data_IF_810310237233
#
_entry.id   IF_810310237233
#
_cell.length_a   1.000
_cell.length_b   1.000
_cell.length_c   1.000
_cell.angle_alpha   90.00
_cell.angle_beta   90.00
_cell.angle_gamma   90.00
#
_symmetry.space_group_name_H-M   'P 1'
#
loop_
_entity.id
_entity.type
_entity.pdbx_description
1 polymer ?
#
# COMPACT_ATOMS: atom_id res chain seq x y z
N UNK A 1 2.58 -8.06 -18.01
CA UNK A 1 2.15 -6.88 -17.70
C UNK A 1 3.20 -6.68 -16.09
N UNK A 2 4.08 -5.64 -16.30
CA UNK A 2 4.52 -5.22 -14.64
C UNK A 2 3.72 -4.63 -13.88
N UNK A 3 3.16 -4.92 -13.01
CA UNK A 3 2.40 -3.96 -11.95
C UNK A 3 3.77 -3.66 -10.85
N UNK A 4 3.32 -1.74 -10.74
CA UNK A 4 4.35 -1.37 -9.75
C UNK A 4 3.63 -0.17 -9.06
N UNK A 5 3.58 -0.53 -7.75
CA UNK A 5 2.24 0.20 -6.83
C UNK A 5 3.22 1.37 -6.29
N UNK A 6 3.14 2.56 -6.47
CA UNK A 6 3.68 3.75 -5.99
C UNK A 6 2.49 4.37 -5.30
N UNK A 7 3.38 4.33 -3.63
CA UNK A 7 2.61 5.78 -3.31
C UNK A 7 1.16 4.92 -2.89
N UNK A 8 0.76 4.07 -2.26
CA UNK A 8 -0.43 3.72 -1.39
C UNK A 8 -0.54 4.62 -0.48
N UNK A 9 0.30 5.22 -0.01
CA UNK A 9 0.01 6.31 1.27
C UNK A 9 -0.36 5.44 2.55
N UNK A 10 -0.65 6.43 3.33
CA UNK A 10 -0.84 5.67 4.82
C UNK A 10 -2.22 4.35 4.35
N UNK A 11 -3.05 4.64 3.59
CA UNK A 11 -4.24 4.18 3.71
C UNK A 11 -4.14 2.44 3.25
N UNK A 12 -4.86 1.92 4.03
CA UNK A 12 -4.67 0.34 3.39
C UNK A 12 -5.18 0.13 2.18
N UNK A 13 -4.52 -0.76 1.42
CA UNK A 13 -4.74 -0.99 0.12
C UNK A 13 -4.22 -2.46 -0.24
N UNK A 14 -5.14 -3.16 -0.95
CA UNK A 14 -5.04 -4.46 -1.87
C UNK A 14 -4.80 -4.69 -3.29
N UNK A 15 -3.89 -5.47 -3.37
CA UNK A 15 -3.34 -5.71 -4.79
C UNK A 15 -3.57 -6.94 -5.27
N UNK A 16 -4.94 -6.95 -5.82
CA UNK A 16 -5.46 -8.53 -5.60
C UNK A 16 -5.65 -8.48 -7.45
N UNK A 17 -5.21 -10.25 -7.21
CA UNK A 17 -5.66 -11.40 -8.54
C UNK A 17 -5.00 -10.89 -9.94
N UNK A 18 -3.91 -10.59 -9.75
CA UNK A 18 -2.83 -10.68 -10.85
C UNK A 18 -2.60 -11.45 -11.33
N UNK A 19 -1.99 -11.46 -12.56
CA UNK A 19 -1.20 -13.17 -13.09
C UNK A 19 0.34 -12.62 -14.01
N UNK A 20 1.36 -13.14 -13.76
CA UNK A 20 2.45 -12.30 -13.77
C UNK A 20 3.32 -13.64 -14.20
N UNK A 21 3.66 -13.19 -15.65
CA UNK A 21 4.71 -14.63 -16.54
C UNK A 21 5.82 -13.84 -16.99
N UNK A 22 6.58 -14.59 -16.63
CA UNK A 22 8.30 -14.03 -17.42
C UNK A 22 8.32 -12.71 -17.66
N UNK A 23 8.43 -12.31 -16.40
CA UNK A 23 9.08 -10.79 -15.84
C UNK A 23 10.31 -10.84 -15.29
N UNK A 24 10.74 -9.41 -15.12
CA UNK A 24 11.76 -9.20 -14.59
C UNK A 24 11.72 -9.06 -12.88
N UNK A 25 10.69 -8.14 -12.80
CA UNK A 25 9.82 -8.21 -11.65
C UNK A 25 8.21 -8.42 -11.82
N UNK A 26 7.28 -9.27 -11.20
CA UNK A 26 5.83 -9.43 -11.05
C UNK A 26 5.35 -8.07 -10.59
N UNK A 27 5.59 -8.44 -9.09
CA UNK A 27 4.84 -6.77 -8.08
C UNK A 27 6.63 -6.48 -7.65
N UNK A 28 6.30 -5.04 -7.90
CA UNK A 28 7.09 -3.68 -6.78
C UNK A 28 6.47 -2.96 -6.39
N UNK A 29 6.66 -3.31 -5.24
CA UNK A 29 6.56 -2.01 -4.64
C UNK A 29 7.89 -0.60 -3.78
N UNK A 30 7.10 0.32 -4.34
CA UNK A 30 7.97 1.48 -4.85
C UNK A 30 7.63 2.57 -4.23
N UNK A 31 8.57 3.65 -3.58
CA UNK A 31 7.90 4.66 -2.68
C UNK A 31 6.86 4.37 -1.54
N UNK A 32 5.97 5.43 -0.67
CA UNK A 32 5.28 5.22 0.60
C UNK A 32 4.60 4.48 0.31
N UNK A 33 4.61 2.96 1.15
CA UNK A 33 3.67 1.62 0.54
C UNK A 33 3.41 1.72 2.39
N UNK A 34 3.52 1.86 2.84
CA UNK A 34 3.42 1.34 4.61
C UNK A 34 2.36 2.71 5.24
N UNK A 35 1.21 2.17 5.78
CA UNK A 35 0.82 2.63 6.79
C UNK A 35 1.47 3.53 7.97
N UNK A 36 1.31 4.85 8.37
CA UNK A 36 1.50 5.73 9.23
C UNK A 36 0.95 5.04 11.10
N UNK A 37 -0.14 3.81 10.62
CA UNK A 37 -0.24 3.51 11.78
C UNK A 37 -0.12 1.53 10.96
N UNK A 38 0.00 0.89 12.01
CA UNK A 38 0.54 -0.65 12.05
C UNK A 38 -0.93 -1.13 10.97
N UNK A 39 -0.91 -1.15 10.04
CA UNK A 39 -2.32 -1.70 9.07
C UNK A 39 -2.29 -0.93 7.97
N UNK A 40 -1.62 0.06 7.41
CA UNK A 40 -2.05 0.98 6.67
C UNK A 40 -1.29 0.14 5.68
N UNK A 41 -1.47 0.66 4.21
CA UNK A 41 -0.01 0.37 3.26
C UNK A 41 -0.80 -1.01 2.13
N UNK A 42 0.18 -1.78 1.80
CA UNK A 42 0.17 -2.84 0.97
C UNK A 42 0.04 -4.04 1.49
N UNK A 43 -1.47 -4.86 1.38
CA UNK A 43 -1.28 -6.10 0.83
C UNK A 43 -1.32 -6.71 -0.36
N UNK A 44 -0.45 -7.86 -0.50
CA UNK A 44 -0.98 -8.66 -1.81
C UNK A 44 -1.81 -10.10 -1.44
N UNK A 45 -2.98 -10.23 -2.53
CA UNK A 45 -3.46 -11.10 -2.17
C UNK A 45 -4.13 -11.27 -3.36
N UNK A 46 -3.85 -12.99 -3.55
CA UNK A 46 -4.07 -13.79 -4.93
C UNK A 46 -3.33 -12.96 -5.96
N UNK A 47 -2.32 -13.08 -5.96
CA UNK A 47 -1.70 -12.66 -7.30
C UNK A 47 -1.08 -13.62 -7.73
N UNK A 48 -0.83 -14.25 -8.74
CA UNK A 48 -0.64 -15.58 -9.19
C UNK A 48 1.21 -15.25 -10.04
N UNK A 49 1.95 -15.63 -9.46
CA UNK A 49 3.47 -15.70 -10.45
C UNK A 49 3.31 -16.83 -11.29
N UNK A 50 3.49 -16.50 -12.41
CA UNK A 50 3.59 -18.51 -13.59
C UNK A 50 4.72 -18.00 -13.92
N UNK A 51 5.55 -19.38 -14.32
CA UNK A 51 6.58 -19.43 -15.39
C UNK A 51 7.81 -19.12 -14.37
N UNK A 52 8.87 -18.65 -14.67
CA UNK A 52 10.00 -17.75 -13.68
C UNK A 52 10.37 -16.39 -13.89
N UNK A 53 9.88 -15.92 -13.38
CA UNK A 53 10.10 -14.19 -12.90
C UNK A 53 11.26 -14.26 -12.50
N UNK A 54 12.04 -13.33 -12.55
CA UNK A 54 13.53 -12.82 -12.17
C UNK A 54 13.31 -12.80 -10.11
N UNK A 55 12.45 -11.57 -10.29
CA UNK A 55 11.87 -11.76 -8.96
C UNK A 55 10.02 -11.08 -9.22
N UNK A 56 9.21 -12.59 -7.88
CA UNK A 56 7.94 -12.55 -7.57
C UNK A 56 7.88 -11.23 -7.58
N UNK A 57 8.06 -11.02 -5.89
CA UNK A 57 8.11 -9.91 -5.30
C UNK A 57 9.11 -9.02 -5.05
N UNK A 58 8.69 -7.81 -5.20
CA UNK A 58 10.12 -6.85 -4.81
C UNK A 58 9.78 -5.57 -4.17
N UNK A 59 10.39 -5.22 -3.12
CA UNK A 59 10.49 -3.96 -2.22
C UNK A 59 11.40 -2.97 -2.52
N UNK A 60 11.28 -2.08 -2.36
CA UNK A 60 12.50 -0.98 -2.26
C UNK A 60 12.91 -0.97 -0.98
N UNK A 61 14.46 -0.48 -0.82
CA UNK A 61 15.20 -0.40 0.04
C UNK A 61 14.73 0.86 1.05
N UNK A 62 14.41 1.04 2.39
CA UNK A 62 13.79 2.36 3.20
C UNK A 62 12.49 2.63 2.43
N UNK A 63 11.54 1.46 2.16
CA UNK A 63 10.05 1.34 2.27
C UNK A 63 9.58 0.56 2.63
N UNK A 64 8.34 -0.05 2.37
CA UNK A 64 7.94 -0.88 3.16
C UNK A 64 6.22 -1.44 2.46
N UNK A 65 5.92 -2.36 3.07
CA UNK A 65 4.52 -2.70 2.51
C UNK A 65 4.15 -2.54 3.74
N UNK A 66 2.70 -3.69 4.13
CA UNK A 66 1.87 -3.78 5.09
C UNK A 66 2.61 -4.95 6.28
N UNK A 67 2.77 -4.66 7.22
CA UNK A 67 3.95 -5.77 7.92
C UNK A 67 3.29 -7.25 8.19
N UNK A 68 1.96 -7.37 8.33
CA UNK A 68 0.99 -8.56 8.56
C UNK A 68 0.62 -8.72 6.32
N UNK A 69 1.26 -9.43 5.76
CA UNK A 69 0.95 -9.88 4.55
C UNK A 69 -0.35 -11.31 4.75
N UNK A 70 -1.21 -11.00 4.86
CA UNK A 70 -2.71 -11.20 5.46
C UNK A 70 -4.09 -10.68 5.02
N UNK A 71 -4.94 -11.83 4.91
CA UNK A 71 -6.28 -10.88 4.36
C UNK A 71 -7.22 -10.26 5.98
N UNK A 72 -8.03 -9.76 5.49
CA UNK A 72 -8.71 -8.87 6.59
C UNK A 72 -9.27 -9.98 7.42
N UNK A 73 -10.07 -11.03 6.96
CA UNK A 73 -10.36 -11.93 7.62
C UNK A 73 -9.63 -12.81 8.11
N UNK A 74 -8.16 -13.23 8.66
CA UNK A 74 -7.30 -13.61 9.32
C UNK A 74 -6.74 -15.24 8.47
N UNK A 75 -6.70 -14.93 6.99
CA UNK A 75 -6.57 -16.45 6.05
C UNK A 75 -5.27 -15.83 5.94
N UNK A 76 -4.28 -17.16 5.05
CA UNK A 76 -3.69 -16.99 4.18
C UNK A 76 -3.67 -15.73 2.85
N UNK A 77 -2.19 -15.24 2.35
CA UNK A 77 -2.68 -14.16 1.25
C UNK A 77 -3.21 -14.85 0.07
N UNK A 78 -2.84 -16.19 -0.20
CA UNK A 78 -3.02 -16.80 -1.35
C UNK A 78 -2.45 -16.59 -2.91
N UNK A 79 -1.43 -16.00 -2.28
CA UNK A 79 -0.39 -15.42 -3.83
C UNK A 79 0.62 -17.03 -4.52
N UNK A 80 0.63 -16.91 -5.01
CA UNK A 80 1.97 -18.06 -5.37
C UNK A 80 2.90 -17.77 -6.06
N UNK A 81 4.40 -17.90 -5.92
CA UNK A 81 5.32 -18.00 -6.49
C UNK A 81 5.46 -19.39 -7.30
N UNK A 82 6.84 -18.76 -8.07
CA UNK A 82 7.28 -19.04 -9.40
C UNK A 82 8.61 -20.18 -8.78
N UNK A 83 9.08 -19.99 -7.54
CA UNK A 83 9.83 -20.46 -6.81
C UNK A 83 11.20 -21.30 -7.34
N UNK A 84 11.75 -20.29 -8.22
CA UNK A 84 13.04 -20.40 -9.37
C UNK A 84 14.10 -20.15 -8.27
N UNK A 85 14.68 -21.65 -8.66
CA UNK A 85 16.36 -21.69 -7.59
C UNK A 85 17.16 -20.18 -8.24
N UNK A 86 17.14 -20.07 -9.41
CA UNK A 86 18.24 -19.01 -9.81
C UNK A 86 18.50 -17.98 -8.78
N UNK A 87 17.56 -17.60 -7.90
CA UNK A 87 17.80 -16.04 -6.91
C UNK A 87 17.66 -17.04 -5.97
N UNK A 88 18.44 -16.27 -4.85
CA UNK A 88 18.33 -16.53 -3.66
C UNK A 88 16.79 -16.14 -3.12
N UNK A 89 16.79 -14.91 -3.16
CA UNK A 89 15.89 -13.91 -3.14
C UNK A 89 14.52 -13.22 -4.00
N UNK A 90 15.06 -14.83 -4.89
CA UNK A 90 13.50 -14.45 -6.20
C UNK A 90 12.26 -14.72 -5.88
N UNK A 91 11.71 -15.43 -4.82
CA UNK A 91 10.15 -15.32 -4.20
C UNK A 91 9.94 -14.16 -4.35
N UNK A 92 10.78 -13.64 -3.23
CA UNK A 92 10.08 -12.58 -2.55
C UNK A 92 11.39 -11.85 -1.90
N UNK A 93 11.89 -10.65 -2.66
CA UNK A 93 12.87 -9.74 -2.13
C UNK A 93 12.66 -8.38 -1.16
N UNK A 94 12.98 -8.23 0.11
CA UNK A 94 11.98 -7.49 0.67
C UNK A 94 13.36 -6.59 1.37
N UNK A 95 13.65 -5.43 0.53
CA UNK A 95 14.95 -4.37 1.07
C UNK A 95 14.39 -3.51 2.30
N UNK A 96 12.95 -3.79 2.28
CA UNK A 96 12.31 -2.70 3.42
C UNK A 96 11.86 -3.43 5.12
N UNK A 97 11.02 -3.02 5.33
CA UNK A 97 10.59 -2.94 6.89
C UNK A 97 9.89 -4.42 6.82
N UNK A 98 10.30 -5.08 8.05
CA UNK A 98 10.20 -6.54 8.18
C UNK A 98 8.46 -6.52 7.72
N UNK A 99 8.16 -7.72 7.57
CA UNK A 99 6.57 -8.36 7.17
C UNK A 99 6.45 -9.87 7.47
N UNK A 100 5.38 -9.91 8.17
CA UNK A 100 4.91 -11.39 8.26
C UNK A 100 4.17 -12.12 7.34
N UNK A 101 4.83 -13.12 6.59
CA UNK A 101 3.40 -13.75 5.70
C UNK A 101 3.36 -14.41 5.86
N UNK A 102 2.17 -14.80 5.19
CA UNK A 102 0.89 -16.01 5.80
C UNK A 102 0.24 -16.74 4.58
N UNK A 103 0.90 -18.23 4.46
CA UNK A 103 0.43 -18.97 3.76
C UNK A 103 -0.07 -19.94 3.96
N UNK A 104 -0.68 -20.61 2.68
CA UNK A 104 -1.31 -22.26 3.12
C UNK A 104 -0.33 -23.30 3.37
N UNK A 105 -0.24 -23.52 3.74
CA UNK A 105 1.09 -25.17 3.98
C UNK A 105 0.27 -26.43 3.18
N UNK A 106 -0.91 -26.64 2.69
CA UNK A 106 -1.75 -27.69 1.43
C UNK A 106 -1.15 -26.83 0.19
N UNK A 107 -0.71 -25.88 -0.19
CA UNK A 107 -0.56 -25.76 -1.34
C UNK A 107 0.94 -25.20 -1.65
N UNK A 108 1.43 -26.01 -2.05
CA UNK A 108 3.24 -25.68 -2.30
C UNK A 108 3.74 -24.35 -2.49
N UNK A 109 2.91 -24.10 -3.63
CA UNK A 109 3.37 -22.93 -4.21
C UNK A 109 2.75 -21.53 -3.77
N UNK A 110 2.45 -21.36 -2.80
CA UNK A 110 1.84 -20.12 -1.81
C UNK A 110 3.41 -20.08 -1.01
N UNK A 111 4.04 -21.34 -0.19
CA UNK A 111 5.18 -20.95 0.24
C UNK A 111 6.56 -20.36 -0.65
N UNK A 112 7.45 -19.09 0.21
CA UNK A 112 7.97 -18.76 -0.50
C UNK A 112 9.61 -19.65 -0.09
N UNK A 113 10.18 -19.84 -1.05
CA UNK A 113 11.56 -20.59 -0.61
C UNK A 113 12.53 -19.90 -1.26
N UNK A 114 12.73 -19.06 -1.55
CA UNK A 114 13.97 -18.03 -2.07
C UNK A 114 13.47 -16.59 -1.36
N UNK A 115 13.52 -16.13 -0.53
CA UNK A 115 13.05 -15.09 0.17
C UNK A 115 14.23 -14.17 1.40
N UNK A 116 14.14 -13.22 1.35
CA UNK A 116 14.89 -12.54 2.50
C UNK A 116 14.68 -12.94 4.01
N UNK A 117 15.44 -13.55 4.27
CA UNK A 117 15.33 -14.25 5.63
C UNK A 117 15.10 -13.24 6.55
N UNK A 118 16.12 -11.86 6.72
CA UNK A 118 16.28 -11.00 7.83
C UNK A 118 14.91 -10.25 8.13
N UNK A 119 14.35 -10.17 6.84
CA UNK A 119 13.02 -9.16 6.78
C UNK A 119 11.83 -10.29 6.38
N UNK A 120 11.67 -11.35 6.61
CA UNK A 120 10.34 -11.78 6.07
C UNK A 120 10.16 -12.91 7.11
N UNK A 121 9.62 -13.29 7.86
CA UNK A 121 8.76 -14.46 8.61
C UNK A 121 7.72 -14.86 8.12
N UNK A 122 7.52 -16.43 8.00
CA UNK A 122 6.54 -17.17 7.45
C UNK A 122 5.63 -17.61 8.81
N UNK A 123 4.50 -17.99 8.28
CA UNK A 123 3.30 -18.02 9.51
C UNK A 123 2.63 -19.06 8.56
N UNK A 124 2.20 -19.93 9.02
CA UNK A 124 0.65 -20.75 8.45
C UNK A 124 -0.48 -20.33 9.02
N UNK A 125 -1.57 -20.45 7.67
CA UNK A 125 -2.21 -19.94 8.31
C UNK A 125 -3.67 -20.50 7.18
N UNK A 126 -4.87 -20.47 7.50
CA UNK A 126 -6.01 -21.29 7.08
C UNK A 126 -6.41 -20.79 5.35
N UNK A 127 -7.04 -21.77 4.38
CA UNK A 127 -6.47 -21.08 2.91
C UNK A 127 -7.79 -20.07 2.92
N UNK A 128 -6.94 -19.15 1.47
CA UNK A 128 -7.89 -18.14 1.24
C UNK A 128 -8.74 -18.82 -0.28
N UNK A 129 -9.54 -18.98 -0.40
CA UNK A 129 -10.27 -19.05 -1.46
C UNK A 129 -9.96 -18.62 -2.87
N UNK A 130 -9.53 -17.43 -2.57
CA UNK A 130 -8.95 -16.43 -3.58
C UNK A 130 -10.56 -16.08 -4.67
N UNK A 131 -11.66 -15.84 -3.57
CA UNK A 131 -12.63 -15.59 -4.37
C UNK A 131 -13.15 -14.37 -4.86
N UNK A 132 -13.12 -14.35 -6.15
CA UNK A 132 -13.46 -12.72 -6.56
C UNK A 132 -14.00 -11.76 -5.99
N UNK A 133 -14.77 -12.10 -5.45
CA UNK A 133 -16.51 -11.36 -4.63
C UNK A 133 -15.67 -9.71 -4.01
N UNK A 134 -14.49 -9.67 -3.54
CA UNK A 134 -14.80 -8.47 -2.91
C UNK A 134 -13.92 -7.35 -2.89
N UNK A 135 -13.08 -7.42 -3.62
CA UNK A 135 -11.96 -6.47 -4.03
C UNK A 135 -12.26 -5.82 -5.67
N UNK A 136 -12.86 -4.72 -5.44
CA UNK A 136 -13.01 -3.65 -6.42
C UNK A 136 -14.23 -4.28 -7.87
N UNK A 137 -14.86 -5.25 -7.01
CA UNK A 137 -16.37 -5.21 -7.56
C UNK A 137 -17.54 -4.63 -7.42
N UNK A 138 -18.65 -4.70 -8.26
CA UNK A 138 -19.95 -3.57 -7.92
C UNK A 138 -20.42 -4.30 -6.51
N UNK A 139 -20.45 -3.72 -5.41
CA UNK A 139 -21.07 -4.09 -4.76
C UNK A 139 -22.75 -3.87 -4.81
N UNK A 140 -23.40 -5.17 -5.13
CA UNK A 140 -25.16 -5.21 -5.23
C UNK A 140 -25.92 -3.98 -3.97
N UNK A 141 -26.90 -3.59 -4.69
CA UNK A 141 -27.42 -2.26 -3.98
C UNK A 141 -28.10 -2.98 -2.67
N UNK A 142 -28.51 -4.47 -2.85
CA UNK A 142 -28.85 -5.57 -1.54
C UNK A 142 -27.84 -5.28 -0.36
N UNK A 143 -26.52 -5.45 -0.58
CA UNK A 143 -25.67 -5.25 0.19
C UNK A 143 -24.15 -4.40 0.67
N UNK A 144 -24.82 -2.85 0.22
CA UNK A 144 -24.07 -1.78 0.41
C UNK A 144 -24.57 -1.66 1.87
N UNK A 145 -25.94 -1.89 2.51
CA UNK A 145 -26.24 -2.09 3.77
C UNK A 145 -25.45 -2.94 5.18
N UNK A 146 -25.14 -3.73 4.14
CA UNK A 146 -24.01 -4.92 5.10
C UNK A 146 -22.20 -3.88 4.81
N UNK A 147 -22.03 -3.74 3.67
CA UNK A 147 -20.52 -2.95 3.35
C UNK A 147 -20.43 -1.76 4.87
N UNK A 148 -21.64 -1.13 5.07
CA UNK A 148 -21.60 0.08 5.77
C UNK A 148 -21.06 -0.51 7.11
N UNK A 149 -22.33 -1.51 7.49
CA UNK A 149 -21.73 -1.86 8.84
C UNK A 149 -20.37 -2.73 9.35
N UNK A 150 -20.30 -3.19 8.51
CA UNK A 150 -18.51 -4.03 8.36
C UNK A 150 -17.85 -2.66 8.43
N UNK A 151 -18.25 -1.63 7.87
CA UNK A 151 -16.99 0.04 8.32
C UNK A 151 -17.23 0.10 9.58
N UNK A 152 -18.36 0.29 10.21
CA UNK A 152 -18.54 0.54 11.43
C UNK A 152 -18.69 -0.47 12.29
N UNK A 153 -18.07 -1.78 12.46
CA UNK A 153 -17.70 -2.49 13.17
C UNK A 153 -16.44 -2.31 13.23
N UNK A 154 -15.85 -2.53 12.24
CA UNK A 154 -14.28 -2.56 11.73
C UNK A 154 -13.65 -0.91 12.68
N UNK A 155 -14.46 -0.34 12.32
CA UNK A 155 -13.68 1.26 13.26
C UNK A 155 -14.02 0.78 15.06
N UNK A 156 -14.86 0.68 15.32
CA UNK A 156 -15.20 -0.11 16.91
C UNK A 156 -14.00 -0.81 17.05
N UNK A 157 -13.58 -1.78 16.52
CA UNK A 157 -12.51 -2.42 16.76
C UNK A 157 -11.28 -1.59 16.67
N UNK A 158 -10.91 -0.64 16.04
CA UNK A 158 -10.13 0.11 15.59
C UNK A 158 -9.46 0.50 16.52
N UNK A 159 -10.99 1.62 17.08
CA UNK A 159 -10.96 2.08 18.17
C UNK A 159 -10.89 1.72 19.82
N UNK A 160 -10.73 0.88 19.76
CA UNK A 160 -10.19 -0.54 20.88
C UNK A 160 -8.61 -0.76 21.24
N UNK A 161 -8.59 -0.94 20.07
CA UNK A 161 -6.71 -1.55 20.19
C UNK A 161 -5.75 -0.45 20.15
N UNK A 162 -6.59 0.96 19.17
CA UNK A 162 -5.77 1.91 19.62
C UNK A 162 -5.80 2.39 20.86
N UNK A 163 -7.08 2.50 21.63
CA UNK A 163 -7.38 3.00 23.06
C UNK A 163 -6.08 1.89 24.09
N UNK A 164 -6.55 0.90 23.47
CA UNK A 164 -4.95 -0.02 24.35
C UNK A 164 -3.74 0.36 24.11
N UNK A 165 -3.28 0.76 22.99
CA UNK A 165 -1.73 0.65 22.46
C UNK A 165 -1.82 2.11 22.96
N UNK A 166 -2.56 3.01 22.87
CA UNK A 166 -2.23 4.47 23.23
C UNK A 166 -1.77 4.96 24.80
N UNK A 167 -2.82 3.53 25.63
CA UNK A 167 -2.06 3.61 26.63
C UNK A 167 -0.62 2.61 27.88
N UNK A 168 -0.41 1.98 26.23
CA UNK A 168 0.73 0.95 26.58
C UNK A 168 2.02 1.23 26.70
N UNK A 169 2.29 2.36 25.28
CA UNK A 169 3.48 2.30 24.41
C UNK A 169 3.34 4.02 25.50
N UNK A 170 4.77 3.64 25.74
CA UNK A 170 5.92 4.50 26.64
C UNK A 170 4.77 4.72 27.64
N UNK A 171 4.10 3.95 28.15
CA UNK A 171 2.83 4.19 29.19
C UNK A 171 2.27 5.64 29.31
N UNK A 172 1.90 5.59 28.25
CA UNK A 172 1.37 7.06 27.89
C UNK A 172 1.44 8.18 27.96
N UNK A 173 3.24 8.03 28.22
CA UNK A 173 3.76 9.34 28.43
C UNK A 173 5.00 10.01 27.50
N UNK A 174 5.24 9.45 26.36
CA UNK A 174 5.94 9.66 25.51
C UNK A 174 7.01 10.89 25.25
N UNK A 175 6.10 12.21 25.78
CA UNK A 175 6.91 13.06 26.00
C UNK A 175 7.58 13.53 27.15
N UNK A 176 7.07 12.86 28.51
CA UNK A 176 7.45 12.51 29.57
C UNK A 176 8.48 11.84 29.23
N UNK A 177 8.60 10.57 28.60
CA UNK A 177 9.83 9.97 28.60
C UNK A 177 10.95 9.94 27.91
N UNK A 178 10.80 10.96 26.71
CA UNK A 178 11.56 11.89 26.30
C UNK A 178 12.27 13.26 26.86
N UNK A 179 11.48 13.40 27.71
CA UNK A 179 12.38 13.97 28.89
C UNK A 179 13.18 13.72 29.82
N UNK A 180 12.72 12.94 30.20
CA UNK A 180 13.47 12.26 30.62
C UNK A 180 15.08 11.07 30.61
N UNK A 181 14.95 10.58 29.50
CA UNK A 181 16.02 10.39 28.70
C UNK A 181 16.69 11.13 28.14
N UNK A 182 16.16 12.50 27.84
CA UNK A 182 16.81 14.13 27.07
C UNK A 182 17.76 14.78 28.67
N UNK A 183 17.06 14.61 30.10
CA UNK A 183 17.73 15.00 31.18
C UNK A 183 18.74 14.08 32.00
N UNK A 184 18.73 12.77 31.63
CA UNK A 184 19.57 11.46 32.17
C UNK A 184 20.99 11.83 32.01
N UNK A 185 21.56 11.77 33.29
CA UNK A 185 22.95 11.57 33.18
C UNK A 185 23.76 10.12 33.37
N UNK A 186 25.09 9.66 33.41
CA UNK A 186 25.32 8.67 33.70
C UNK A 186 25.26 8.16 35.15
N UNK A 187 24.65 8.50 36.12
CA UNK A 187 24.55 8.46 37.13
C UNK A 187 22.92 7.37 37.40
N UNK A 188 21.70 7.88 36.60
CA UNK A 188 20.66 7.95 36.27
C UNK A 188 20.32 6.91 35.61
N UNK A 189 21.34 6.49 34.77
CA UNK A 189 21.34 5.71 33.28
C UNK A 189 20.80 4.44 34.03
N UNK A 190 21.45 3.54 34.95
CA UNK A 190 21.17 2.18 35.26
C UNK A 190 19.70 2.10 35.75
N UNK A 191 19.05 3.13 36.41
CA UNK A 191 17.66 3.45 36.45
C UNK A 191 16.51 3.45 35.53
N UNK A 192 17.09 4.50 34.94
CA UNK A 192 16.10 4.67 33.88
C UNK A 192 15.88 3.52 32.77
N UNK A 193 16.95 2.65 32.45
CA UNK A 193 16.88 1.57 31.62
C UNK A 193 16.16 0.34 32.38
N UNK A 194 16.12 0.22 33.66
CA UNK A 194 15.46 -0.61 34.20
C UNK A 194 13.81 -0.53 34.10
N UNK A 195 13.47 0.92 34.33
CA UNK A 195 12.25 1.60 34.21
C UNK A 195 11.13 1.22 32.45
N UNK A 196 12.47 1.73 31.87
CA UNK A 196 12.51 0.93 30.28
C UNK A 196 11.98 -0.18 29.81
N UNK A 197 13.18 -0.71 30.63
CA UNK A 197 12.59 -2.11 30.01
C UNK A 197 11.51 -3.07 31.20
N UNK A 198 10.47 -2.10 32.03
CA UNK A 198 9.77 -2.45 32.88
C UNK A 198 8.53 -2.00 31.62
N UNK A 199 8.52 -1.26 31.08
CA UNK A 199 7.42 -0.48 30.08
C UNK A 199 7.46 -1.86 28.49
N UNK A 200 8.79 -2.08 27.89
CA UNK A 200 9.02 -3.22 27.05
C UNK A 200 7.96 -4.70 27.38
N UNK A 201 7.26 -4.46 25.96
CA UNK A 201 7.94 -4.38 24.86
C UNK A 201 7.11 -2.78 24.25
N UNK A 202 6.68 -2.25 24.92
CA UNK A 202 5.99 -1.12 24.26
C UNK A 202 6.56 0.02 24.82
N UNK A 203 8.02 0.11 24.50
CA UNK A 203 9.01 1.69 24.10
C UNK A 203 9.33 1.57 22.81
N UNK A 204 8.62 3.03 22.36
CA UNK A 204 8.39 3.52 21.32
C UNK A 204 9.99 3.67 20.43
N UNK A 205 10.06 3.74 18.81
CA UNK A 205 11.05 3.77 18.70
C UNK A 205 11.96 5.19 18.48
N UNK A 206 11.11 6.57 19.26
CA UNK A 206 11.22 7.69 19.38
C UNK A 206 12.15 7.76 20.64
N UNK A 207 11.64 7.12 22.13
CA UNK A 207 12.37 6.89 22.90
C UNK A 207 13.55 6.39 22.61
N UNK A 208 13.32 4.82 21.72
CA UNK A 208 14.76 4.28 21.72
C UNK A 208 15.91 4.82 20.93
N UNK A 209 15.09 5.69 19.77
CA UNK A 209 16.33 6.49 19.36
C UNK A 209 16.88 7.41 20.22
N UNK A 210 16.29 8.17 20.84
CA UNK A 210 16.98 9.09 21.92
C UNK A 210 17.90 8.45 23.16
N UNK A 211 17.56 6.94 23.63
CA UNK A 211 18.56 6.19 24.12
C UNK A 211 19.68 6.44 23.44
N UNK A 212 19.43 5.63 22.16
CA UNK A 212 20.86 5.16 20.95
C UNK A 212 21.85 6.45 21.16
N UNK A 213 21.13 7.39 21.13
CA UNK A 213 21.85 8.80 20.73
C UNK A 213 22.50 9.48 21.85
N UNK A 214 22.73 8.78 23.03
CA UNK A 214 23.59 9.22 24.07
C UNK A 214 24.37 7.85 24.33
N UNK A 215 25.32 7.43 23.32
CA UNK A 215 26.09 5.91 23.93
C UNK A 215 26.88 6.51 25.23
N UNK A 216 27.35 7.72 25.10
CA UNK A 216 28.48 8.51 26.36
C UNK A 216 27.30 8.44 27.91
N UNK A 217 25.85 8.06 27.44
CA UNK A 217 25.09 8.03 29.04
C UNK A 217 24.62 6.40 29.35
N UNK A 218 24.24 6.09 28.25
CA UNK A 218 23.73 4.55 28.17
C UNK A 218 24.65 3.75 27.40
N UNK A 219 25.63 2.74 27.74
CA UNK A 219 26.50 1.71 27.28
C UNK A 219 25.96 1.05 26.42
N UNK A 220 26.80 0.26 25.20
CA UNK A 220 26.48 -0.24 24.58
C UNK A 220 25.22 -1.89 24.85
N UNK A 221 25.65 -2.08 26.57
CA UNK A 221 24.97 -3.20 27.03
C UNK A 221 23.38 -3.21 27.20
N UNK A 222 23.11 -2.21 28.01
CA UNK A 222 21.78 -0.89 28.45
C UNK A 222 21.14 -0.91 26.68
N UNK A 223 22.26 -0.45 25.73
CA UNK A 223 21.12 -0.82 24.63
C UNK A 223 20.64 -1.79 23.59
N UNK A 224 21.36 -2.78 23.88
CA UNK A 224 21.21 -3.95 23.25
C UNK A 224 20.02 -4.51 24.25
N UNK A 225 20.26 -4.47 25.39
CA UNK A 225 18.91 -5.14 26.25
C UNK A 225 18.03 -4.30 26.02
N UNK A 226 17.86 -3.31 25.76
CA UNK A 226 16.76 -2.55 25.67
C UNK A 226 16.13 -2.68 24.13
N UNK A 227 16.64 -2.66 23.19
CA UNK A 227 16.31 -2.88 21.81
C UNK A 227 16.16 -4.47 21.50
N UNK A 228 16.42 -5.23 22.29
CA UNK A 228 16.26 -6.63 22.16
C UNK A 228 14.79 -7.28 23.02
N UNK A 229 14.37 -6.59 23.66
CA UNK A 229 12.96 -6.16 24.45
C UNK A 229 11.99 -5.88 24.15
N UNK A 230 12.35 -4.78 23.01
CA UNK A 230 11.05 -4.17 22.17
C UNK A 230 11.55 -4.21 20.44
N UNK A 231 11.14 -5.92 20.11
CA UNK A 231 11.58 -6.13 18.96
C UNK A 231 10.62 -5.29 17.74
N UNK A 232 9.61 -5.20 17.81
CA UNK A 232 8.84 -4.91 16.99
C UNK A 232 9.13 -3.25 16.89
N UNK A 233 10.10 -2.08 17.93
CA UNK A 233 10.26 -0.66 17.43
C UNK A 233 11.65 -1.34 16.64
N UNK A 234 12.62 -2.32 16.91
CA UNK A 234 13.31 -2.38 15.96
C UNK A 234 13.15 -2.94 14.20
N UNK A 235 12.05 -3.37 14.48
CA UNK A 235 11.83 -4.24 12.72
C UNK A 235 10.69 -3.00 11.89
N UNK A 236 10.08 -2.01 12.91
CA UNK A 236 9.44 -0.53 11.92
C UNK A 236 10.55 -0.22 10.82
N UNK A 237 9.95 0.11 9.59
CA UNK A 237 10.88 0.47 8.55
C UNK A 237 12.01 1.57 8.66
N UNK A 238 12.88 1.58 8.22
CA UNK A 238 13.65 2.85 8.65
C UNK A 238 14.34 2.73 9.71
N UNK A 239 14.12 2.34 10.66
CA UNK A 239 14.86 2.30 12.31
C UNK A 239 16.12 1.17 12.35
N UNK A 240 16.24 -0.05 11.46
CA UNK A 240 17.18 -0.66 11.15
C UNK A 240 18.08 0.10 10.87
N UNK A 241 18.00 0.75 9.71
CA UNK A 241 19.09 1.39 8.88
C UNK A 241 19.94 2.72 9.83
N UNK A 242 18.32 3.09 10.93
CA UNK A 242 18.85 4.32 11.80
C UNK A 242 19.75 3.81 12.33
N UNK A 243 19.97 2.72 13.26
CA UNK A 243 20.91 1.42 14.21
C UNK A 243 21.71 1.20 13.52
N UNK A 244 21.95 0.83 12.40
CA UNK A 244 23.09 0.70 11.31
C UNK A 244 23.95 1.77 11.06
N UNK A 245 23.64 3.34 11.43
CA UNK A 245 24.48 3.74 10.83
C UNK A 245 24.29 4.95 12.01
N UNK A 246 23.54 5.31 12.84
CA UNK A 246 24.42 5.99 14.21
C UNK A 246 24.24 5.56 14.94
N UNK A 247 24.03 4.56 15.61
CA UNK A 247 24.70 3.41 16.90
C UNK A 247 26.14 3.60 16.83
N UNK A 248 26.94 2.87 18.35
CA UNK A 248 28.15 2.70 18.37
C UNK A 248 28.35 1.22 18.50
N UNK A 249 27.26 0.33 18.23
CA UNK A 249 27.08 -1.12 18.68
C UNK A 249 27.73 -1.60 17.40
N UNK A 250 28.31 -2.58 17.51
CA UNK A 250 29.50 -3.55 16.98
C UNK A 250 28.75 -4.36 16.02
N UNK A 251 29.15 -5.61 15.29
CA UNK A 251 28.54 -6.25 14.24
C UNK A 251 27.84 -7.78 15.13
N UNK A 252 28.09 -7.58 15.60
CA UNK A 252 27.80 -8.48 17.19
C UNK A 252 26.61 -8.44 17.47
N UNK A 253 26.73 -7.26 18.30
CA UNK A 253 25.40 -6.75 18.97
C UNK A 253 24.23 -6.37 17.85
N UNK A 254 24.64 -5.80 16.62
CA UNK A 254 23.50 -5.66 15.77
C UNK A 254 22.70 -7.08 15.22
N UNK A 255 23.96 -7.85 15.13
CA UNK A 255 23.42 -9.13 14.81
C UNK A 255 22.64 -9.82 15.59
N UNK A 256 22.89 -9.57 17.08
CA UNK A 256 22.02 -9.88 18.36
C UNK A 256 20.69 -9.18 18.36
N UNK A 257 20.56 -8.19 17.98
CA UNK A 257 19.35 -7.30 18.09
C UNK A 257 18.46 -7.44 16.82
N UNK A 258 19.40 -7.72 15.65
CA UNK A 258 18.74 -8.28 14.64
C UNK A 258 17.81 -9.87 14.76
N UNK A 259 18.39 -11.00 15.30
CA UNK A 259 17.75 -11.73 15.77
C UNK A 259 16.54 -11.68 16.78
N UNK A 260 16.66 -10.77 17.74
CA UNK A 260 16.08 -10.51 18.81
C UNK A 260 14.56 -10.07 18.14
N UNK A 261 14.76 -8.96 16.64
CA UNK A 261 13.33 -8.36 16.19
C UNK A 261 12.78 -9.88 14.82
N UNK A 262 13.39 -10.52 15.10
CA UNK A 262 12.41 -11.97 14.51
C UNK A 262 10.93 -12.01 15.27
N UNK A 263 11.08 -11.90 17.07
CA UNK A 263 10.43 -13.02 17.82
C UNK A 263 9.36 -11.97 18.09
N UNK A 264 7.92 -12.43 18.30
CA UNK A 264 6.88 -11.61 18.22
C UNK A 264 6.54 -11.73 20.00
N UNK A 265 6.21 -10.79 20.55
CA UNK A 265 5.49 -10.29 22.23
C UNK A 265 4.30 -9.88 22.14
N UNK A 266 3.83 -9.51 23.34
CA UNK A 266 2.38 -9.32 23.60
C UNK A 266 1.91 -7.49 22.53
N UNK A 267 3.11 -7.11 22.02
CA UNK A 267 2.94 -6.23 21.78
C UNK A 267 1.96 -6.37 20.33
N UNK A 268 2.82 -7.24 19.54
CA UNK A 268 2.75 -8.17 18.16
C UNK A 268 0.61 -8.21 18.18
N UNK A 269 0.29 -8.35 19.08
CA UNK A 269 -1.29 -8.97 19.17
C UNK A 269 -1.81 -7.71 19.13
N UNK A 270 -1.37 -6.58 19.73
CA UNK A 270 -2.36 -5.17 19.89
C UNK A 270 -2.09 -4.90 18.51
N UNK A 271 -1.35 -4.75 17.96
CA UNK A 271 -0.41 -3.83 16.79
C UNK A 271 -1.12 -4.55 15.51
N UNK A 272 -1.00 -6.27 15.66
CA UNK A 272 -2.03 -6.92 14.66
C UNK A 272 -3.58 -6.93 14.55
N UNK A 273 -3.89 -6.60 15.34
CA UNK A 273 -5.97 -6.40 16.10
C UNK A 273 -6.20 -4.83 15.49
N UNK A 274 -5.26 -3.74 16.07
CA UNK A 274 -5.38 -2.81 15.24
C UNK A 274 -4.92 -2.46 13.61
N UNK A 275 -4.10 -3.32 13.19
CA UNK A 275 -3.94 -3.38 11.44
C UNK A 275 -4.78 -3.84 10.71
N UNK A 276 -5.18 -5.12 11.44
CA UNK A 276 -6.59 -5.58 10.76
C UNK A 276 -7.78 -4.83 10.96
N UNK A 277 -8.47 -3.66 11.70
CA UNK A 277 -9.35 -3.20 12.09
C UNK A 277 -9.09 -2.19 11.14
N UNK A 278 -8.25 -1.38 11.33
CA UNK A 278 -8.11 -0.58 10.32
C UNK A 278 -8.24 -0.87 8.58
N UNK A 279 -7.44 -1.96 8.27
CA UNK A 279 -7.73 -2.88 6.89
C UNK A 279 -9.04 -2.89 6.45
N UNK A 280 -10.06 -3.81 7.24
CA UNK A 280 -11.00 -3.70 7.13
C UNK A 280 -12.21 -2.39 7.06
N UNK A 281 -11.59 -1.14 8.10
CA UNK A 281 -12.26 -0.07 7.58
C UNK A 281 -12.17 0.22 6.29
N UNK A 282 -10.67 0.67 5.93
CA UNK A 282 -10.52 0.78 4.35
C UNK A 282 -11.19 0.11 3.49
N UNK A 283 -11.24 -1.29 3.56
CA UNK A 283 -11.76 -1.98 2.79
C UNK A 283 -12.75 -1.71 2.24
N UNK A 284 -13.94 -1.54 3.28
CA UNK A 284 -15.30 -1.39 3.53
C UNK A 284 -15.57 0.51 3.29
N UNK A 285 -14.84 1.27 3.10
CA UNK A 285 -15.13 1.91 2.55
C UNK A 285 -14.73 2.13 1.17
N UNK A 286 -13.61 1.95 1.03
CA UNK A 286 -13.20 1.72 -0.84
C UNK A 286 -15.32 1.11 -1.80
N UNK A 287 -14.80 -0.01 -0.93
CA UNK A 287 -15.96 -0.57 -1.59
C UNK A 287 -17.26 0.51 -1.32
N UNK A 288 -17.59 1.14 -0.66
CA UNK A 288 -19.02 2.28 -0.69
C UNK A 288 -18.75 3.37 -1.21
N UNK A 289 -17.26 4.16 -1.50
CA UNK A 289 -16.98 4.80 -2.22
C UNK A 289 -16.87 4.62 -3.67
N UNK A 290 -16.42 3.38 -4.11
CA UNK A 290 -16.64 2.74 -5.58
C UNK A 290 -17.68 2.71 -5.86
N UNK A 291 -18.95 2.28 -5.09
CA UNK A 291 -20.62 2.18 -5.64
C UNK A 291 -21.24 3.49 -5.63
N UNK A 292 -20.61 4.70 -5.10
CA UNK A 292 -20.60 5.66 -4.82
C UNK A 292 -20.68 6.47 -6.13
N UNK A 293 -19.30 6.27 -7.21
CA UNK A 293 -18.60 6.85 -7.65
C UNK A 293 -18.74 6.31 -9.36
N UNK A 294 -18.75 5.26 -8.92
CA UNK A 294 -18.71 4.06 -10.49
C UNK A 294 -19.76 3.91 -11.11
N UNK A 295 -20.84 3.35 -9.85
CA UNK A 295 -22.23 2.90 -10.90
C UNK A 295 -23.19 4.78 -10.87
N UNK A 296 -23.12 4.34 -12.41
CA UNK A 296 -23.82 4.87 -13.21
C UNK A 296 -25.33 5.33 -12.24
N UNK A 297 -26.07 4.59 -11.93
CA UNK A 297 -27.34 4.31 -11.45
C UNK A 297 -27.17 5.24 -10.08
N UNK A 298 -26.32 4.96 -9.35
CA UNK A 298 -26.12 5.14 -7.99
C UNK A 298 -24.90 6.31 -7.43
N UNK A 299 -24.56 7.39 -8.57
CA UNK A 299 -23.62 8.00 -8.40
C UNK A 299 -24.11 9.58 -7.55
N UNK A 300 -23.14 9.38 -6.42
CA UNK A 300 -23.98 10.81 -5.28
C UNK A 300 -22.67 10.63 -4.93
N UNK A 301 -22.26 12.56 -5.09
CA UNK A 301 -20.94 12.89 -4.73
C UNK A 301 -21.19 13.03 -3.27
N UNK A 302 -22.47 13.63 -3.07
CA UNK A 302 -22.87 13.92 -1.50
C UNK A 302 -22.06 12.79 -0.11
N UNK A 303 -22.90 11.68 -0.97
CA UNK A 303 -22.45 10.51 -0.09
C UNK A 303 -20.85 10.39 -0.08
N UNK A 304 -20.16 10.09 -1.56
CA UNK A 304 -18.79 9.89 -1.29
C UNK A 304 -17.80 11.29 -0.60
N UNK A 305 -18.43 11.90 -0.49
CA UNK A 305 -17.69 13.06 0.32
C UNK A 305 -17.76 12.65 1.83
N UNK A 306 -19.09 12.31 1.80
CA UNK A 306 -19.25 11.63 3.54
C UNK A 306 -18.23 10.31 4.02
N UNK A 307 -18.37 9.64 3.00
CA UNK A 307 -17.77 8.27 3.35
C UNK A 307 -16.30 8.98 3.54
N UNK A 308 -15.41 9.84 2.42
CA UNK A 308 -14.26 10.06 2.71
C UNK A 308 -13.94 10.63 4.12
N UNK A 309 -14.81 11.64 4.17
CA UNK A 309 -15.36 12.01 6.03
C UNK A 309 -14.88 11.21 7.16
N UNK A 310 -15.30 9.86 6.84
CA UNK A 310 -15.10 8.79 7.92
C UNK A 310 -14.31 8.12 7.46
N UNK A 311 -13.68 7.79 6.63
CA UNK A 311 -12.28 7.19 6.31
C UNK A 311 -11.11 8.03 6.85
N UNK A 312 -11.17 9.49 6.68
CA UNK A 312 -10.50 10.38 7.58
C UNK A 312 -9.20 10.34 7.39
N UNK A 313 -8.33 9.99 6.02
CA UNK A 313 -6.87 9.58 6.24
C UNK A 313 -6.24 10.62 5.57
N UNK A 314 -4.83 10.90 5.06
CA UNK A 314 -4.32 11.92 4.65
C UNK A 314 -4.90 11.55 3.50
N UNK A 315 -4.95 10.86 2.85
CA UNK A 315 -4.88 10.51 0.85
C UNK A 315 -6.70 10.72 1.04
N UNK A 316 -7.64 10.67 1.83
CA UNK A 316 -8.95 11.24 1.65
C UNK A 316 -9.18 12.51 1.80
N UNK A 317 -8.34 13.40 2.20
CA UNK A 317 -8.29 14.56 2.28
C UNK A 317 -7.73 14.81 0.52
N UNK A 318 -7.02 14.48 0.63
CA UNK A 318 -6.30 15.01 -1.66
C UNK A 318 -7.32 14.81 -2.78
N UNK A 319 -7.92 13.55 -2.36
CA UNK A 319 -9.35 12.72 -2.83
C UNK A 319 -10.55 13.72 -2.82
N UNK A 320 -10.77 14.42 -1.43
CA UNK A 320 -11.77 15.03 -0.90
C UNK A 320 -11.90 16.47 -2.03
N UNK A 321 -10.27 16.68 -1.96
CA UNK A 321 -10.13 18.11 -2.21
C UNK A 321 -10.03 18.39 -4.04
N UNK A 322 -9.81 16.83 -4.73
CA UNK A 322 -10.13 16.53 -6.08
C UNK A 322 -11.23 16.58 -6.82
N UNK A 323 -12.61 15.82 -5.75
CA UNK A 323 -13.86 15.70 -5.90
C UNK A 323 -14.68 17.03 -6.11
N UNK A 324 -14.32 18.13 -5.04
CA UNK A 324 -14.40 19.29 -4.41
C UNK A 324 -14.08 20.54 -5.77
N UNK A 325 -12.95 20.31 -6.40
CA UNK A 325 -12.25 20.59 -7.68
C UNK A 325 -13.13 20.40 -8.68
N UNK A 326 -13.34 19.27 -8.80
CA UNK A 326 -14.05 19.03 -10.15
C UNK A 326 -15.41 19.10 -10.47
N UNK A 327 -15.97 19.67 -8.72
CA UNK A 327 -17.45 20.40 -9.03
C UNK A 327 -17.48 21.70 -8.95
N UNK A 328 -16.03 22.44 -9.34
CA UNK A 328 -16.04 24.19 -8.95
C UNK A 328 -16.21 24.67 -7.62
N UNK A 329 -16.08 23.67 -7.11
CA UNK A 329 -15.92 24.46 -5.14
C UNK A 329 -15.09 24.82 -5.25
N UNK A 330 -14.27 25.49 -5.33
CA UNK A 330 -12.95 25.88 -5.29
C UNK A 330 -12.49 26.45 -4.05
N UNK A 331 -13.24 27.44 -2.95
CA UNK A 331 -12.98 27.60 -2.00
C UNK A 331 -13.19 26.51 -0.92
N UNK A 332 -14.01 25.51 -1.01
CA UNK A 332 -14.27 24.58 -0.04
C UNK A 332 -13.20 23.56 -0.26
N UNK A 333 -12.25 23.72 -1.43
CA UNK A 333 -11.41 22.54 -1.78
C UNK A 333 -10.16 23.25 -1.23
N UNK A 334 -9.99 24.80 -1.63
CA UNK A 334 -8.98 25.02 -0.71
C UNK A 334 -8.92 25.14 0.74
N UNK A 335 -10.16 25.24 1.31
CA UNK A 335 -10.16 24.89 3.00
C UNK A 335 -9.36 23.87 3.24
N UNK A 336 -10.57 22.52 2.68
CA UNK A 336 -9.91 21.02 3.07
C UNK A 336 -8.55 20.98 2.87
N UNK A 337 -8.01 21.61 1.40
CA UNK A 337 -6.67 21.23 1.77
C UNK A 337 -5.76 21.97 2.76
N UNK A 338 -5.45 23.02 3.04
CA UNK A 338 -5.12 24.16 3.87
C UNK A 338 -5.58 23.34 5.40
N UNK A 339 -6.40 22.77 5.29
CA UNK A 339 -6.92 22.21 6.62
C UNK A 339 -5.91 20.92 7.59
N UNK A 340 -5.03 20.22 6.02
CA UNK A 340 -4.33 19.25 6.19
C UNK A 340 -2.94 19.31 7.36
N UNK A 341 -2.47 20.23 7.52
CA UNK A 341 -1.35 20.70 8.39
C UNK A 341 -1.72 20.44 9.69
N UNK A 342 -2.80 20.94 10.15
CA UNK A 342 -3.26 20.72 11.28
C UNK A 342 -3.70 20.29 12.11
N UNK A 343 -4.24 19.11 10.82
CA UNK A 343 -5.45 17.56 11.56
C UNK A 343 -4.25 16.26 11.29
N UNK A 344 -3.03 16.55 11.00
CA UNK A 344 -2.43 15.51 10.87
C UNK A 344 -0.85 15.69 11.11
N UNK A 345 -0.27 15.11 11.92
CA UNK A 345 1.06 15.57 12.57
C UNK A 345 2.36 14.98 11.44
N UNK A 346 2.80 15.70 9.90
CA UNK A 346 3.10 14.83 8.75
C UNK A 346 4.71 14.19 9.02
N UNK A 347 4.87 13.26 8.54
CA UNK A 347 6.41 13.22 8.79
C UNK A 347 7.14 13.90 7.52
N UNK A 348 8.72 14.08 7.40
CA UNK A 348 8.99 14.93 6.66
C UNK A 348 8.82 14.70 4.88
N UNK A 349 9.18 13.36 4.75
CA UNK A 349 8.05 12.79 3.57
C UNK A 349 6.72 13.39 3.29
N UNK A 350 5.83 12.80 3.99
CA UNK A 350 4.52 13.83 3.91
C UNK A 350 4.03 15.10 3.92
N UNK A 351 4.96 15.82 4.54
CA UNK A 351 5.40 17.57 4.52
C UNK A 351 5.61 17.48 2.99
N UNK A 352 6.77 17.19 2.23
CA UNK A 352 7.23 17.68 1.38
C UNK A 352 6.07 16.82 0.01
N UNK A 353 5.47 16.05 0.40
CA UNK A 353 4.63 15.79 -0.28
C UNK A 353 2.73 16.10 -0.19
N UNK A 354 2.40 17.41 0.47
CA UNK A 354 1.52 17.97 0.59
C UNK A 354 1.64 19.27 -0.16
N UNK A 355 3.35 19.93 0.36
CA UNK A 355 3.79 21.10 -0.51
C UNK A 355 3.58 20.60 -1.69
N UNK A 356 3.94 19.81 -2.50
CA UNK A 356 3.62 19.91 -3.41
C UNK A 356 2.26 19.69 -4.40
N UNK A 357 1.92 18.66 -3.50
CA UNK A 357 0.04 18.59 -3.73
C UNK A 357 -0.64 20.43 -3.79
N UNK A 358 -0.48 20.74 -2.62
CA UNK A 358 -0.78 22.42 -2.40
C UNK A 358 -0.42 23.32 -3.50
N UNK A 359 0.87 23.09 -3.95
CA UNK A 359 1.09 24.13 -5.14
C UNK A 359 0.62 23.34 -6.26
N UNK A 360 0.38 21.97 -6.62
CA UNK A 360 -0.66 21.73 -8.00
C UNK A 360 -2.04 21.95 -7.57
N UNK A 361 -2.46 22.03 -6.68
CA UNK A 361 -4.10 21.95 -6.57
C UNK A 361 -4.35 23.89 -6.70
N UNK A 362 -3.19 24.61 -6.21
CA UNK A 362 -3.26 26.34 -6.33
C UNK A 362 -3.19 26.22 -7.96
N UNK A 363 -2.52 25.52 -8.38
CA UNK A 363 -2.32 25.63 -9.67
C UNK A 363 -3.70 25.92 -10.67
N UNK A 364 -4.78 24.60 -10.27
CA UNK A 364 -5.89 24.19 -10.55
C UNK A 364 -6.78 24.63 -10.34
N UNK A 365 -6.88 25.67 -9.08
CA UNK A 365 -8.19 26.42 -8.85
C UNK A 365 -8.55 27.33 -9.57
N UNK A 366 -9.82 27.52 -10.29
CA UNK A 366 -10.47 28.74 -10.73
C UNK A 366 -10.05 28.17 -12.47
N UNK A 367 -9.02 26.79 -12.08
CA UNK A 367 -9.42 26.01 -13.95
C UNK A 367 -10.59 25.33 -14.21
N UNK A 368 -11.54 26.01 -14.80
CA UNK A 368 -12.79 25.04 -15.65
C UNK A 368 -12.38 24.11 -17.10
N UNK A 369 -10.92 24.16 -17.35
CA UNK A 369 -10.97 23.07 -18.45
C UNK A 369 -9.45 23.03 -18.22
N UNK A 370 -8.87 22.19 -18.27
CA UNK A 370 -7.34 22.07 -18.02
C UNK A 370 -6.79 21.20 -19.36
N UNK A 371 -7.34 21.83 -20.79
CA UNK A 371 -7.18 21.72 -21.73
C UNK A 371 -6.27 23.32 -22.00
N UNK A 372 -6.49 24.37 -21.29
CA UNK A 372 -6.15 25.75 -21.25
C UNK A 372 -5.54 26.06 -20.26
N UNK A 373 -4.57 25.86 -19.88
CA UNK A 373 -3.56 26.13 -19.03
C UNK A 373 -2.86 27.52 -19.90
N UNK A 374 -2.07 27.95 -19.48
CA UNK A 374 -1.21 29.06 -19.72
C UNK A 374 0.65 28.68 -20.05
N UNK A 375 1.25 29.22 -20.90
CA UNK A 375 2.31 29.21 -20.86
C UNK A 375 3.27 28.86 -19.33
N UNK A 376 3.02 29.83 -18.40
CA UNK A 376 3.66 30.16 -17.65
C UNK A 376 3.00 28.72 -16.32
N UNK A 377 1.52 28.35 -16.78
CA UNK A 377 1.05 27.39 -15.74
C UNK A 377 1.42 26.16 -16.09
N UNK A 378 1.74 25.78 -17.72
CA UNK A 378 2.30 24.64 -18.04
C UNK A 378 3.48 24.33 -17.69
N UNK A 379 4.75 25.57 -17.17
CA UNK A 379 5.86 25.38 -16.71
C UNK A 379 6.19 25.06 -15.55
N UNK A 380 5.30 25.91 -14.76
CA UNK A 380 4.80 25.71 -13.36
C UNK A 380 4.47 23.94 -13.17
N UNK A 381 3.52 23.74 -13.52
CA UNK A 381 2.88 22.41 -13.96
C UNK A 381 4.22 21.15 -14.41
N UNK A 382 5.00 20.98 -15.21
CA UNK A 382 6.42 20.57 -15.33
C UNK A 382 7.33 20.68 -14.44
N UNK A 383 7.72 21.58 -13.87
CA UNK A 383 8.31 22.07 -12.27
C UNK A 383 7.78 20.78 -11.34
N UNK A 384 6.55 21.11 -11.18
CA UNK A 384 6.24 20.12 -10.73
C UNK A 384 6.23 18.16 -10.76
N UNK A 385 6.22 18.12 -12.45
CA UNK A 385 6.12 16.46 -12.57
C UNK A 385 7.70 16.32 -12.59
N UNK A 386 8.49 16.87 -12.61
CA UNK A 386 10.24 16.52 -12.03
C UNK A 386 10.64 16.45 -10.87
N UNK A 387 9.31 16.83 -9.73
CA UNK A 387 9.57 16.04 -8.33
C UNK A 387 9.17 14.37 -8.11
N UNK A 388 9.37 14.13 -6.81
CA UNK A 388 8.60 12.59 -6.08
C UNK A 388 7.26 12.65 -6.14
N UNK A 389 6.58 11.36 -5.54
CA UNK A 389 5.51 11.33 -5.25
C UNK A 389 3.94 11.56 -5.86
N UNK A 390 2.68 11.61 -5.38
CA UNK A 390 1.55 11.68 -6.02
C UNK A 390 1.19 12.90 -6.83
N UNK A 391 1.75 14.21 -6.20
CA UNK A 391 1.58 15.44 -7.26
C UNK A 391 2.26 15.34 -8.50
N UNK A 392 3.52 14.66 -8.45
CA UNK A 392 4.54 14.40 -9.85
C UNK A 392 3.43 13.77 -10.35
N UNK A 393 3.03 12.62 -10.05
CA UNK A 393 2.14 11.56 -10.79
C UNK A 393 1.36 12.08 -11.40
N UNK A 394 0.43 12.99 -10.54
CA UNK A 394 -0.34 13.85 -11.28
C UNK A 394 -0.84 14.88 -12.08
N UNK A 395 0.65 15.67 -11.83
CA UNK A 395 1.48 16.33 -13.07
C UNK A 395 1.65 15.52 -14.29
N UNK A 396 2.28 14.80 -14.29
CA UNK A 396 2.86 13.94 -15.58
C UNK A 396 1.48 13.25 -16.19
N UNK A 397 0.65 13.03 -15.61
CA UNK A 397 -0.23 12.43 -16.23
C UNK A 397 -1.56 13.77 -16.89
N UNK A 398 -1.45 14.84 -16.08
CA UNK A 398 -2.21 16.00 -16.73
C UNK A 398 -1.60 16.64 -18.22
N UNK A 399 0.26 16.55 -17.90
CA UNK A 399 0.83 16.80 -18.99
C UNK A 399 0.75 15.89 -20.29
N UNK A 400 0.70 14.66 -20.25
CA UNK A 400 0.56 13.83 -21.25
C UNK A 400 -0.97 13.98 -21.48
N UNK A 401 -2.07 13.65 -21.16
CA UNK A 401 -3.41 13.65 -21.01
C UNK A 401 -3.38 15.30 -22.04
N UNK A 402 -3.34 16.17 -21.63
CA UNK A 402 -3.93 17.39 -22.23
C UNK A 402 -2.72 18.11 -22.98
N UNK A 403 -1.45 17.59 -22.94
CA UNK A 403 -0.62 18.67 -23.64
C UNK A 403 0.41 17.75 -24.25
N UNK A 404 0.49 16.24 -24.61
CA UNK A 404 0.99 15.72 -25.18
C UNK A 404 2.49 15.65 -24.65
N UNK A 405 2.59 15.45 -23.71
CA UNK A 405 3.84 14.97 -22.66
C UNK A 405 4.57 13.41 -23.11
N UNK A 406 5.45 13.41 -22.77
CA UNK A 406 6.30 11.92 -22.70
C UNK A 406 6.68 11.60 -21.28
N UNK A 407 6.29 11.49 -20.83
CA UNK A 407 6.10 11.34 -19.00
C UNK A 407 6.15 9.97 -18.64
N UNK A 408 7.13 9.24 -18.75
CA UNK A 408 6.54 7.66 -18.42
C UNK A 408 7.40 7.54 -17.20
N UNK A 409 6.91 6.90 -16.10
CA UNK A 409 6.88 6.52 -14.68
C UNK A 409 9.07 6.46 -14.44
N UNK A 410 9.43 6.87 -13.41
CA UNK A 410 10.83 6.53 -13.49
C UNK A 410 10.90 5.10 -12.38
N UNK A 411 11.45 4.07 -12.62
CA UNK A 411 11.20 3.12 -11.42
C UNK A 411 13.08 2.85 -11.56
N UNK A 412 13.46 3.26 -10.08
CA UNK A 412 14.79 1.98 -10.38
C UNK A 412 14.52 0.33 -10.36
N UNK A 413 14.83 0.04 -10.70
CA UNK A 413 14.72 -1.64 -10.36
C UNK A 413 15.42 -2.15 -9.38
N UNK A 414 16.10 -3.30 -8.85
CA UNK A 414 16.87 -4.21 -8.41
C UNK A 414 18.07 -4.50 -9.37
N UNK A 415 19.54 -4.30 -9.04
CA UNK A 415 20.42 -4.47 -9.63
C UNK A 415 20.32 -5.38 -10.23
N UNK A 416 20.58 -5.54 -11.81
CA UNK A 416 20.90 -7.05 -12.63
C UNK A 416 21.39 -7.91 -12.14
N UNK A 417 20.41 -9.01 -11.76
CA UNK A 417 21.48 -10.69 -11.17
C UNK A 417 21.88 -10.67 -12.41
N UNK A 418 23.22 -11.66 -12.66
CA UNK A 418 23.75 -12.19 -13.87
C UNK A 418 22.98 -12.42 -15.27
N UNK A 419 22.78 -11.58 -16.74
CA UNK A 419 21.67 -11.93 -17.53
C UNK A 419 21.29 -12.65 -17.57
N UNK A 420 19.97 -13.03 -17.75
CA UNK A 420 19.71 -14.60 -18.32
C UNK A 420 19.31 -14.07 -19.82
N UNK A 421 20.06 -15.13 -20.53
CA UNK A 421 20.13 -15.14 -22.19
C UNK A 421 18.81 -14.24 -22.75
N UNK A 422 18.80 -13.23 -23.37
CA UNK A 422 17.34 -13.13 -23.50
C UNK A 422 16.50 -14.22 -24.21
N UNK A 423 15.57 -14.51 -23.74
CA UNK A 423 14.62 -15.16 -24.03
C UNK A 423 13.71 -14.38 -25.79
N UNK A 424 14.25 -15.29 -26.77
CA UNK A 424 14.30 -14.61 -28.28
C UNK A 424 12.33 -14.72 -27.92
N UNK A 425 12.23 -13.05 -28.08
CA UNK A 425 10.92 -12.65 -28.04
C UNK A 425 10.30 -13.85 -28.23
N UNK A 426 8.99 -14.36 -26.83
CA UNK A 426 8.49 -15.40 -27.63
C UNK A 426 6.90 -14.65 -28.23
N UNK A 427 6.85 -15.10 -29.57
CA UNK A 427 5.81 -14.95 -29.70
C UNK A 427 4.60 -14.53 -28.92
N UNK A 428 4.26 -13.35 -28.26
CA UNK A 428 2.66 -12.90 -27.19
C UNK A 428 2.08 -14.17 -27.86
N UNK A 429 1.72 -14.88 -27.52
CA UNK A 429 0.04 -15.70 -27.61
C UNK A 429 -0.90 -14.43 -27.51
N UNK A 430 -1.28 -14.10 -28.20
CA UNK A 430 -2.86 -13.17 -28.43
C UNK A 430 -3.49 -14.21 -28.43
N UNK A 431 -4.06 -15.05 -27.22
CA UNK A 431 -5.03 -15.48 -26.79
C UNK A 431 -5.99 -14.50 -26.29
N UNK A 432 -7.06 -13.48 -27.19
CA UNK A 432 -8.15 -13.25 -26.96
C UNK A 432 -9.02 -13.11 -28.11
N UNK A 433 -9.85 -14.18 -27.75
CA UNK A 433 -11.01 -14.05 -29.34
C UNK A 433 -11.53 -12.36 -28.67
N UNK A 434 -11.68 -11.55 -29.42
CA UNK A 434 -12.31 -10.33 -29.16
C UNK A 434 -13.20 -9.87 -29.97
N UNK A 435 -14.42 -9.39 -29.11
CA UNK A 435 -15.28 -8.90 -30.64
C UNK A 435 -15.46 -7.55 -29.65
N UNK A 436 -15.62 -6.63 -31.08
CA UNK A 436 -16.24 -4.70 -30.88
C UNK A 436 -17.71 -4.67 -31.96
N UNK A 437 -18.11 -3.74 -30.83
CA UNK A 437 -19.65 -3.46 -31.64
C UNK A 437 -20.10 -2.28 -32.32
N UNK A 438 -20.45 -1.43 -32.49
CA UNK A 438 -20.64 -0.36 -33.73
C UNK A 438 -21.54 -0.07 -34.39
N UNK A 439 -22.58 0.94 -33.77
CA UNK A 439 -22.17 2.01 -32.88
C UNK A 439 -22.98 0.92 -31.80
N UNK A 440 -22.60 0.91 -30.65
CA UNK A 440 -23.14 0.82 -29.20
C UNK A 440 -22.97 1.44 -28.03
N UNK A 441 -24.48 1.82 -27.97
CA UNK A 441 -25.52 1.59 -28.13
C UNK A 441 -25.87 1.46 -29.35
N UNK A 442 -26.75 0.85 -30.30
CA UNK A 442 -27.15 1.19 -31.85
C UNK A 442 -29.37 1.14 -31.86
N UNK A 443 -29.37 1.96 -32.74
CA UNK A 443 -31.20 1.77 -32.50
C UNK A 443 -31.30 1.15 -33.97
N UNK A 444 -31.24 0.84 -34.99
CA UNK A 444 -31.43 -0.09 -35.55
C UNK A 444 -30.40 -1.30 -36.53
N UNK A 445 -29.20 -0.54 -36.63
CA UNK A 445 -28.20 -1.73 -36.91
C UNK A 445 -26.85 -1.67 -36.11
N UNK A 446 -26.30 -3.01 -35.75
CA UNK A 446 -24.83 -2.69 -34.96
C UNK A 446 -24.25 -3.37 -36.12
N UNK A 447 -22.98 -3.40 -35.97
CA UNK A 447 -21.76 -4.36 -37.05
C UNK A 447 -20.94 -4.65 -35.61
N UNK A 448 -20.48 -5.82 -35.40
CA UNK A 448 -19.84 -6.51 -35.20
C UNK A 448 -18.07 -7.18 -36.00
N UNK A 449 -17.27 -6.38 -35.17
CA UNK A 449 -15.70 -7.02 -35.46
C UNK A 449 -15.38 -7.82 -34.72
N UNK A 450 -15.16 -9.35 -34.63
CA UNK A 450 -14.17 -10.19 -34.27
C UNK A 450 -13.16 -10.79 -34.55
N UNK A 451 -12.41 -11.20 -33.25
CA UNK A 451 -11.51 -12.30 -33.75
C UNK A 451 -11.38 -13.65 -33.22
N UNK A 452 -11.19 -14.66 -33.76
CA UNK A 452 -11.92 -15.75 -32.87
C UNK A 452 -10.69 -17.18 -33.44
N UNK A 453 -10.02 -17.91 -32.35
CA UNK A 453 -9.36 -18.66 -33.25
C UNK A 453 -9.63 -19.84 -33.64
N UNK A 454 -8.64 -20.45 -34.71
CA UNK A 454 -9.12 -21.16 -35.87
C UNK A 454 -9.38 -22.72 -35.23
N UNK A 455 -10.62 -22.99 -35.55
CA UNK A 455 -11.12 -24.22 -35.02
C UNK A 455 -11.51 -24.35 -33.91
N UNK A 456 -11.99 -23.18 -33.07
CA UNK A 456 -13.28 -23.27 -32.47
C UNK A 456 -14.63 -22.52 -32.83
N UNK A 457 -15.25 -23.28 -31.99
CA UNK A 457 -16.82 -22.66 -32.26
C UNK A 457 -17.10 -21.56 -31.63
N UNK A 458 -17.92 -20.25 -32.43
CA UNK A 458 -18.25 -19.18 -31.23
C UNK A 458 -19.39 -18.90 -31.90
N UNK A 459 -19.98 -18.19 -31.23
CA UNK A 459 -21.41 -17.40 -31.22
C UNK A 459 -21.66 -15.83 -30.65
N UNK A 460 -22.38 -15.24 -30.84
CA UNK A 460 -22.50 -13.62 -30.93
C UNK A 460 -24.23 -13.65 -30.29
N UNK A 461 -23.89 -13.21 -28.99
CA UNK A 461 -25.47 -13.41 -28.01
C UNK A 461 -25.98 -11.75 -28.22
N UNK A 462 -26.84 -11.48 -28.75
CA UNK A 462 -27.63 -10.14 -28.55
C UNK A 462 -28.66 -9.90 -27.43
N UNK A 463 -28.49 -9.46 -26.38
CA UNK A 463 -29.42 -8.87 -25.52
C UNK A 463 -30.06 -6.94 -25.83
N UNK A 464 -30.87 -7.20 -24.90
CA UNK A 464 -31.60 -5.98 -25.29
C UNK A 464 -31.39 -5.14 -23.67
N UNK A 465 -31.81 -4.28 -23.64
CA UNK A 465 -30.87 -3.14 -22.42
C UNK A 465 -32.08 -3.26 -21.20
N UNK A 466 -32.74 -4.39 -21.11
CA UNK A 466 -33.69 -5.27 -20.05
C UNK A 466 -32.85 -6.60 -19.76
N UNK A 467 -31.71 -7.33 -20.69
CA UNK A 467 -30.53 -8.21 -20.31
C UNK A 467 -31.53 -9.51 -20.91
N UNK A 468 -32.93 -9.06 -21.68
CA UNK A 468 -33.15 -9.97 -22.57
C UNK A 468 -32.53 -10.39 -23.63
N UNK A 469 -32.52 -11.65 -24.11
CA UNK A 469 -31.95 -12.87 -25.24
C UNK A 469 -32.90 -12.04 -26.43
N UNK A 470 -32.49 -11.00 -27.66
CA UNK A 470 -32.91 -10.78 -28.64
C UNK A 470 -32.76 -11.99 -30.28
N UNK A 471 -31.31 -12.27 -30.08
CA UNK A 471 -30.88 -13.06 -30.99
C UNK A 471 -29.39 -13.78 -30.37
N UNK A 472 -29.17 -15.07 -31.00
CA UNK A 472 -28.05 -15.74 -30.98
C UNK A 472 -27.29 -16.07 -32.48
N UNK A 473 -26.30 -15.25 -32.67
CA UNK A 473 -25.71 -15.85 -33.83
C UNK A 473 -24.65 -16.57 -34.04
N UNK A 474 -24.87 -17.84 -34.49
CA UNK A 474 -23.09 -18.87 -34.61
C UNK A 474 -22.17 -17.94 -35.49
N UNK A 475 -21.17 -17.88 -35.09
CA UNK A 475 -19.97 -17.70 -36.06
C UNK A 475 -19.28 -18.91 -36.60
N UNK A 476 -18.97 -19.08 -37.69
CA UNK A 476 -18.29 -20.41 -38.18
C UNK A 476 -17.26 -21.17 -37.95
#
# INVERSE_FOLDING_TARGET
MKVIDTGAGTDANTIYGNNFDVLYVGNAAVGDNVGRLEGGGIVYECNFNLGSNVFDFWVQEGEGITEDQRTVDNLAVGNTFSQNNGNPEGDFNNQGGFIQYFFYPEVSEEEPLFYSDNTIAKEEAELNECSSGEVGGEVPDEDIGLTKNRFFDAKAQYQLYKADYDELIDDGDTPGLLAEVAQAGAGQAAGLINDLLGISPYVSQHVLKAVVDKPAVFDNGMQVDLLEANPEAVRKAGFWLYLEENSSLDGEELSQVQQASLLNTDRDAIEEGLSAAYAGMHRAADLVLAYYLLDSIAYNRDSALLWLDHKGSLHSHYLKTDILLQSGQDETAEDVLTSIPEAFLLTEKQQAEYDNKLALFQLLFGKADIFKLDSLEIIALSDIAQLEGLAAQQARNLLNYAYGGVWEPDHSLPAAVEERPAVSASTWHQHQASIRAFPNPAKATVTFEFTILAGEKASVRLVNAMGRSVADIPLL
#
